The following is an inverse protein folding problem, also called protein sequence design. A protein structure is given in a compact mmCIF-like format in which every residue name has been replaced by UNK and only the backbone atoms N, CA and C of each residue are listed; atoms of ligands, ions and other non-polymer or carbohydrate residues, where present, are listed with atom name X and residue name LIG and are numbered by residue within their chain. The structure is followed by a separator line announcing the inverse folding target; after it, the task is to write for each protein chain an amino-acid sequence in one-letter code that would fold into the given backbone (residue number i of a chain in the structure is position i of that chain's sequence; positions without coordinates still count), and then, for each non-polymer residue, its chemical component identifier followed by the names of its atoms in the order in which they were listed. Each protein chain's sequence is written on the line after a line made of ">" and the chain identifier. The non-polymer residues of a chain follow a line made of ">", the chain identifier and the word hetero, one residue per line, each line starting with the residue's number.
data_IF_868725218253
#
_entry.id   IF_868725218253
#
_cell.length_a   1.000
_cell.length_b   1.000
_cell.length_c   1.000
_cell.angle_alpha   90.00
_cell.angle_beta   90.00
_cell.angle_gamma   90.00
#
_symmetry.space_group_name_H-M   'P 1'
#
loop_
_entity.id
_entity.type
_entity.pdbx_description
1 polymer ?
#
# COMPACT_ATOMS: atom_id res chain seq x y z
N UNK A 1 4.84 -5.32 -26.50
CA UNK A 1 6.02 -4.93 -25.89
C UNK A 1 6.41 -3.66 -25.85
N UNK A 2 6.09 -3.62 -24.04
CA UNK A 2 5.91 -2.17 -23.35
C UNK A 2 6.82 -1.98 -22.41
N UNK A 3 7.51 -2.92 -21.64
CA UNK A 3 8.47 -2.92 -20.65
C UNK A 3 9.45 -1.94 -20.69
N UNK A 4 9.92 -1.60 -21.64
CA UNK A 4 11.40 -0.80 -21.81
C UNK A 4 11.23 0.52 -21.17
N UNK A 5 9.79 1.46 -20.98
CA UNK A 5 9.65 2.75 -20.88
C UNK A 5 9.97 3.52 -19.50
N UNK A 6 9.96 2.76 -18.31
CA UNK A 6 10.21 2.20 -17.04
C UNK A 6 11.48 2.08 -16.47
N UNK A 7 12.32 2.79 -15.69
CA UNK A 7 13.99 2.77 -15.35
C UNK A 7 13.62 1.79 -14.12
N UNK A 8 12.31 2.09 -13.33
CA UNK A 8 11.97 1.22 -12.56
C UNK A 8 11.45 -0.35 -12.32
N UNK A 9 10.78 -0.71 -13.46
CA UNK A 9 10.74 -2.07 -13.86
C UNK A 9 11.91 -2.87 -13.85
N UNK A 10 13.33 -1.95 -14.57
CA UNK A 10 14.51 -2.83 -14.68
C UNK A 10 14.90 -2.69 -13.44
N UNK A 11 14.91 -2.30 -12.10
CA UNK A 11 15.34 -3.02 -10.95
C UNK A 11 14.14 -3.81 -10.19
N UNK A 12 13.28 -4.12 -11.01
CA UNK A 12 12.85 -5.05 -9.75
C UNK A 12 13.22 -6.08 -9.83
N UNK A 13 13.14 -6.85 -8.41
CA UNK A 13 13.54 -8.74 -8.50
C UNK A 13 12.74 -9.46 -9.48
N UNK A 14 13.29 -10.54 -10.00
CA UNK A 14 12.70 -11.45 -10.70
C UNK A 14 11.51 -11.87 -10.29
N UNK A 15 12.40 -12.46 -8.69
CA UNK A 15 11.51 -13.55 -7.35
C UNK A 15 9.76 -12.65 -7.03
N UNK A 16 10.53 -10.96 -6.72
CA UNK A 16 9.40 -10.70 -6.27
C UNK A 16 8.75 -9.88 -7.09
N UNK A 17 8.77 -10.01 -8.59
CA UNK A 17 7.42 -9.69 -9.77
C UNK A 17 6.78 -11.40 -9.91
N UNK A 18 7.36 -12.72 -9.56
CA UNK A 18 6.56 -13.74 -9.75
C UNK A 18 5.39 -13.66 -8.59
N UNK A 19 6.43 -13.47 -7.17
CA UNK A 19 5.68 -13.59 -5.63
C UNK A 19 4.51 -12.45 -5.87
N UNK A 20 4.78 -11.44 -6.35
CA UNK A 20 3.52 -10.02 -7.01
C UNK A 20 2.26 -11.00 -7.71
N UNK A 21 2.39 -11.92 -8.98
CA UNK A 21 1.83 -11.96 -9.54
C UNK A 21 1.11 -13.48 -9.11
N UNK A 22 1.33 -14.39 -8.28
CA UNK A 22 1.06 -15.63 -7.44
C UNK A 22 0.25 -14.88 -6.29
N UNK A 23 0.31 -13.34 -5.61
CA UNK A 23 -0.08 -12.96 -4.80
C UNK A 23 -1.73 -12.64 -5.37
N UNK A 24 -1.80 -12.02 -6.46
CA UNK A 24 -2.55 -11.17 -7.02
C UNK A 24 -3.59 -12.48 -7.65
N UNK A 25 -3.49 -13.38 -8.37
CA UNK A 25 -3.88 -14.57 -8.49
C UNK A 25 -4.42 -15.35 -7.34
N UNK A 26 -4.09 -15.65 -5.72
CA UNK A 26 -4.55 -15.91 -4.97
C UNK A 26 -5.50 -14.96 -4.50
N UNK A 27 -5.06 -13.62 -4.78
CA UNK A 27 -6.17 -12.93 -4.11
C UNK A 27 -7.68 -12.79 -5.38
N UNK A 28 -7.78 -13.83 -6.31
CA UNK A 28 -8.89 -13.78 -7.36
C UNK A 28 -8.52 -12.73 -8.67
N UNK A 29 -7.46 -12.56 -8.66
CA UNK A 29 -7.16 -11.07 -10.02
C UNK A 29 -6.76 -12.63 -11.43
N UNK A 30 -7.95 -12.10 -12.34
CA UNK A 30 -7.67 -12.80 -13.35
C UNK A 30 -6.80 -12.72 -14.64
N UNK A 31 -5.99 -11.78 -14.60
CA UNK A 31 -4.84 -11.04 -15.20
C UNK A 31 -3.68 -10.02 -14.49
N UNK A 32 -3.17 -10.81 -13.69
CA UNK A 32 -2.31 -9.79 -12.63
C UNK A 32 -1.11 -9.45 -13.84
N UNK A 33 -0.77 -9.66 -14.81
CA UNK A 33 -0.27 -9.08 -15.60
C UNK A 33 -0.49 -8.39 -16.43
N UNK A 34 -1.62 -7.70 -16.53
CA UNK A 34 -2.69 -6.72 -17.03
C UNK A 34 -2.40 -5.39 -15.92
N UNK A 35 -3.06 -6.09 -14.82
CA UNK A 35 -2.86 -4.91 -13.85
C UNK A 35 -1.26 -4.04 -13.66
N UNK A 36 0.12 -5.20 -13.91
CA UNK A 36 0.70 -4.67 -13.32
C UNK A 36 1.72 -3.80 -14.80
N UNK A 37 1.04 -4.00 -16.08
CA UNK A 37 1.18 -3.15 -17.10
C UNK A 37 0.66 -1.82 -17.15
N UNK A 38 -0.97 -1.89 -16.07
CA UNK A 38 -1.67 -0.78 -16.15
C UNK A 38 -0.78 0.23 -14.92
N UNK A 39 -0.73 -0.62 -14.11
CA UNK A 39 -0.20 0.15 -12.79
C UNK A 39 1.50 -0.22 -12.72
N UNK A 40 2.50 -0.26 -12.96
CA UNK A 40 4.17 -0.31 -12.99
C UNK A 40 4.58 -0.34 -12.08
N UNK A 41 4.07 1.03 -10.93
CA UNK A 41 4.41 1.33 -9.35
C UNK A 41 3.97 0.35 -8.36
N UNK A 42 2.99 -0.75 -9.07
CA UNK A 42 2.84 -1.95 -7.76
C UNK A 42 4.28 -2.92 -8.08
N UNK A 43 4.79 -3.15 -9.45
CA UNK A 43 5.64 -4.18 -9.32
C UNK A 43 7.08 -3.82 -8.31
N UNK A 44 7.39 -2.92 -7.49
CA UNK A 44 7.77 -2.24 -6.68
C UNK A 44 7.81 -2.38 -5.46
N UNK A 45 6.27 -3.20 -4.73
CA UNK A 45 5.77 -3.24 -3.50
C UNK A 45 5.70 -5.03 -3.40
N UNK A 46 6.20 -5.44 -2.16
CA UNK A 46 5.85 -6.53 -1.92
C UNK A 46 4.43 -6.45 -1.13
N UNK A 47 3.29 -7.73 -1.93
CA UNK A 47 1.94 -7.37 -1.88
C UNK A 47 1.67 -8.61 -0.66
N UNK A 48 2.40 -9.38 -0.69
CA UNK A 48 2.44 -9.89 0.95
C UNK A 48 2.76 -9.57 2.17
N UNK A 49 3.53 -8.14 1.94
CA UNK A 49 4.37 -7.47 2.97
C UNK A 49 2.90 -7.23 4.23
N UNK A 50 3.38 -7.04 5.39
CA UNK A 50 2.63 -6.65 6.12
C UNK A 50 1.52 -5.01 6.11
N UNK A 51 2.59 -4.04 5.60
CA UNK A 51 2.13 -3.41 5.21
C UNK A 51 1.45 -2.93 4.40
N UNK A 52 1.44 -3.39 3.10
CA UNK A 52 0.53 -3.78 1.97
C UNK A 52 -0.34 -4.47 2.67
N UNK A 53 -0.70 -5.74 2.97
CA UNK A 53 -1.99 -5.99 2.89
C UNK A 53 -2.60 -5.27 4.14
N UNK A 54 -2.14 -4.97 4.86
CA UNK A 54 -3.15 -3.97 5.90
C UNK A 54 -4.10 -2.65 5.06
N UNK A 55 -3.09 -2.00 4.19
CA UNK A 55 -3.85 -1.09 3.54
C UNK A 55 -5.21 -1.55 2.27
N UNK A 56 -4.60 -3.01 2.03
CA UNK A 56 -5.55 -3.82 1.16
C UNK A 56 -6.65 -3.76 1.60
N UNK A 57 -6.39 -4.98 3.50
CA UNK A 57 -7.97 -4.94 4.09
C UNK A 57 -8.45 -3.59 4.58
N UNK A 58 -7.80 -2.75 4.75
CA UNK A 58 -8.76 -1.56 5.08
C UNK A 58 -9.70 -0.56 3.66
N UNK A 59 -9.06 -0.94 2.47
CA UNK A 59 -10.00 -0.63 1.35
C UNK A 59 -10.45 -1.40 1.14
N UNK A 60 -10.62 -2.85 1.22
CA UNK A 60 -11.48 -3.92 1.26
C UNK A 60 -12.84 -3.17 1.88
N UNK A 61 -12.41 -3.48 3.37
CA UNK A 61 -13.37 -3.13 4.44
C UNK A 61 -14.38 -1.69 3.86
N UNK A 62 -13.73 -0.75 3.53
CA UNK A 62 -14.27 0.65 3.57
C UNK A 62 -14.87 1.09 2.42
N UNK A 63 -14.69 0.26 1.47
CA UNK A 63 -15.50 0.42 -0.19
C UNK A 63 -16.29 -1.23 -0.43
N UNK A 64 -16.35 -1.78 0.40
CA UNK A 64 -16.79 -2.99 0.11
C UNK A 64 -16.23 -3.97 -1.21
N UNK A 65 -15.12 -3.88 -1.70
CA UNK A 65 -14.53 -3.93 -2.38
C UNK A 65 -13.92 -5.35 -2.73
N UNK A 66 -13.80 -6.55 -3.50
CA UNK A 66 -12.81 -7.63 -3.00
C UNK A 66 -11.11 -7.10 -3.39
N UNK A 67 -10.68 -7.97 -2.61
CA UNK A 67 -8.91 -8.15 -3.32
C UNK A 67 -8.95 -8.12 -4.74
N UNK A 68 -9.73 -8.85 -5.32
CA UNK A 68 -9.39 -8.57 -7.22
C UNK A 68 -10.01 -7.47 -7.44
N UNK A 69 -10.60 -6.85 -6.81
CA UNK A 69 -11.15 -6.06 -7.70
C UNK A 69 -10.51 -4.50 -7.27
N UNK A 70 -10.48 -4.61 -6.02
CA UNK A 70 -9.43 -3.34 -6.01
C UNK A 70 -7.67 -3.36 -6.99
N UNK A 71 -7.26 -4.40 -7.15
CA UNK A 71 -6.72 -4.81 -8.19
C UNK A 71 -6.90 -4.15 -9.91
N UNK A 72 -7.82 -4.93 -10.10
CA UNK A 72 -8.24 -3.97 -11.34
C UNK A 72 -9.14 -3.03 -11.98
N UNK A 73 -9.65 -2.63 -10.82
CA UNK A 73 -10.22 -1.38 -10.86
C UNK A 73 -9.95 0.05 -10.60
N UNK A 74 -9.15 -0.56 -9.40
CA UNK A 74 -7.71 0.42 -8.12
C UNK A 74 -6.56 0.43 -7.87
N UNK A 75 -5.99 0.16 -8.88
CA UNK A 75 -4.94 -0.64 -8.67
C UNK A 75 -3.86 0.49 -8.04
N UNK A 76 -4.04 2.02 -8.22
CA UNK A 76 -3.40 2.86 -7.24
C UNK A 76 -3.49 3.42 -6.07
N UNK A 77 -4.84 2.92 -5.64
CA UNK A 77 -5.34 3.17 -4.51
C UNK A 77 -3.93 2.23 -3.29
N UNK A 78 -4.02 1.43 -3.77
CA UNK A 78 -3.00 0.24 -3.19
C UNK A 78 -1.46 1.24 -2.74
N UNK A 79 -1.10 1.52 -3.72
CA UNK A 79 0.03 2.23 -2.87
C UNK A 79 -0.55 4.09 -2.28
N UNK A 80 -1.10 4.44 -1.75
CA UNK A 80 -1.23 5.62 -1.43
C UNK A 80 -1.63 5.60 0.10
N UNK A 81 -0.86 6.46 0.58
CA UNK A 81 -1.04 6.73 2.25
C UNK A 81 -0.04 6.10 2.58
N UNK A 82 0.15 5.97 4.12
CA UNK A 82 0.68 5.41 5.37
C UNK A 82 -0.01 4.98 5.89
N UNK A 83 -0.24 3.89 6.35
CA UNK A 83 -1.32 2.49 6.96
C UNK A 83 -2.03 3.30 7.94
N UNK A 84 -1.05 4.08 8.77
CA UNK A 84 -1.65 4.40 10.11
C UNK A 84 -2.48 5.81 9.63
N UNK A 85 -2.05 6.85 8.63
CA UNK A 85 -3.21 7.64 8.71
C UNK A 85 -4.15 8.02 7.49
N UNK A 86 -3.90 6.38 6.85
CA UNK A 86 -5.05 5.96 5.98
C UNK A 86 -5.95 5.37 7.07
N UNK A 87 -5.81 4.77 7.69
CA UNK A 87 -7.09 4.21 9.53
C UNK A 87 -7.61 4.92 9.96
N UNK A 88 -7.09 6.32 9.99
CA UNK A 88 -7.30 7.69 10.99
C UNK A 88 -7.72 8.35 9.74
N UNK A 89 -7.57 9.01 9.10
CA UNK A 89 -8.58 9.08 8.01
C UNK A 89 -10.26 8.39 8.19
N UNK A 90 -10.22 6.99 7.74
CA UNK A 90 -11.49 6.70 7.42
C UNK A 90 -12.20 6.49 8.54
N UNK A 91 -11.54 6.20 9.95
CA UNK A 91 -12.29 6.30 10.92
C UNK A 91 -12.73 7.73 11.32
N UNK A 92 -12.10 8.77 11.20
CA UNK A 92 -12.58 10.27 11.20
C UNK A 92 -13.80 10.50 10.26
N UNK A 93 -14.03 10.10 8.66
CA UNK A 93 -15.16 9.66 8.31
C UNK A 93 -16.17 9.22 9.08
N UNK A 94 -15.84 7.79 9.18
CA UNK A 94 -16.97 7.20 9.72
C UNK A 94 -17.41 7.97 10.98
N UNK A 95 -16.82 8.83 11.78
CA UNK A 95 -17.21 9.66 13.28
C UNK A 95 -18.00 10.27 12.98
N UNK A 96 -18.03 11.58 11.36
CA UNK A 96 -18.62 12.26 10.76
C UNK A 96 -20.24 11.37 10.08
N UNK A 97 -20.25 10.66 10.39
CA UNK A 97 -20.88 10.23 9.77
C UNK A 97 -21.13 10.11 8.16
N UNK A 98 -20.30 10.33 7.33
CA UNK A 98 -19.86 10.28 5.83
C UNK A 98 -19.40 9.23 5.22
N UNK A 99 -20.15 8.89 4.17
CA UNK A 99 -19.85 7.68 3.08
C UNK A 99 -18.67 7.99 2.75
N UNK A 100 -18.02 6.63 3.62
CA UNK A 100 -16.08 6.59 3.25
C UNK A 100 -16.61 5.82 1.50
N UNK A 101 -17.32 5.45 1.01
CA UNK A 101 -17.05 5.00 -0.20
C UNK A 101 -17.20 5.97 -1.22
N UNK A 102 -17.38 7.71 -1.08
CA UNK A 102 -18.07 8.45 -1.42
C UNK A 102 -16.80 9.43 -1.37
N UNK A 103 -16.53 9.14 -0.06
CA UNK A 103 -15.31 10.59 0.06
C UNK A 103 -13.41 9.49 -0.30
N UNK A 104 -13.98 8.45 -0.65
CA UNK A 104 -12.36 7.65 -0.42
C UNK A 104 -11.21 8.43 -1.64
N UNK A 105 -11.51 8.86 -2.91
CA UNK A 105 -10.64 10.11 -3.03
C UNK A 105 -10.11 11.10 -2.26
N UNK A 106 -11.28 11.62 -1.38
CA UNK A 106 -10.77 12.55 -0.77
C UNK A 106 -9.60 11.96 0.50
N UNK A 107 -9.77 10.87 0.70
CA UNK A 107 -9.36 10.08 2.11
C UNK A 107 -7.59 9.80 1.28
N UNK A 108 -7.83 9.09 0.25
CA UNK A 108 -6.64 9.08 -0.41
C UNK A 108 -5.74 10.05 -0.81
N UNK A 109 -6.16 10.74 -1.49
CA UNK A 109 -5.39 11.80 -2.75
C UNK A 109 -5.20 12.86 -2.65
N UNK A 110 -6.53 13.44 -1.48
CA UNK A 110 -6.28 15.12 -1.15
C UNK A 110 -5.86 15.58 -0.49
N UNK A 111 -5.01 16.72 -0.34
CA UNK A 111 -4.33 16.82 0.69
C UNK A 111 -5.05 17.15 2.06
N UNK A 112 -4.33 17.14 3.45
CA UNK A 112 -5.07 16.85 4.91
C UNK A 112 -6.42 18.23 4.64
N UNK A 113 -5.93 19.83 4.35
CA UNK A 113 -6.64 20.46 4.78
C UNK A 113 -8.52 20.31 3.80
N UNK A 114 -7.80 19.83 2.61
CA UNK A 114 -8.90 19.39 1.40
C UNK A 114 -10.14 18.87 1.77
N UNK A 115 -9.24 17.69 2.36
CA UNK A 115 -10.14 16.62 2.78
C UNK A 115 -10.86 16.46 3.75
N UNK A 116 -10.53 17.56 5.48
CA UNK A 116 -11.20 18.15 5.71
C UNK A 116 -12.40 19.05 5.47
N UNK A 117 -12.12 20.10 4.83
CA UNK A 117 -12.99 20.60 4.15
C UNK A 117 -14.15 19.85 3.09
N UNK A 118 -14.00 18.83 2.71
CA UNK A 118 -15.05 17.64 2.23
C UNK A 118 -15.83 17.01 3.30
N UNK A 119 -15.22 16.71 4.60
CA UNK A 119 -15.99 16.62 5.73
C UNK A 119 -16.69 17.70 6.23
N UNK A 120 -16.49 18.81 5.95
CA UNK A 120 -17.21 20.24 6.51
C UNK A 120 -16.55 20.15 7.72
N UNK A 121 -15.61 19.98 8.23
CA UNK A 121 -14.75 20.04 9.24
C UNK A 121 -13.49 21.04 9.68
N UNK A 122 -13.23 21.27 10.53
CA UNK A 122 -11.86 22.51 10.60
C UNK A 122 -11.09 21.84 11.28
N UNK A 123 -9.43 21.82 11.42
CA UNK A 123 -8.69 21.71 11.68
C UNK A 123 -8.08 21.80 13.17
N UNK A 124 -9.05 22.16 13.73
CA UNK A 124 -9.37 22.23 15.13
C UNK A 124 -10.05 21.54 15.63
N UNK A 125 -11.61 20.75 15.06
CA UNK A 125 -11.75 19.55 15.26
C UNK A 125 -11.93 18.24 15.15
N UNK A 126 -10.86 18.11 14.06
CA UNK A 126 -9.28 16.86 13.73
C UNK A 126 -8.52 17.03 14.98
N UNK A 127 -8.30 18.12 15.78
CA UNK A 127 -7.39 18.13 16.54
C UNK A 127 -7.88 17.27 17.96
N UNK A 128 -8.56 17.79 18.24
CA UNK A 128 -9.43 17.68 19.20
C UNK A 128 -9.89 16.15 18.92
N UNK A 129 -10.41 15.98 18.13
CA UNK A 129 -10.54 14.57 17.63
C UNK A 129 -9.56 13.47 18.15
N UNK A 130 -7.90 14.00 17.55
CA UNK A 130 -7.11 12.96 17.33
C UNK A 130 -6.39 13.20 18.94
N UNK A 131 -6.82 13.83 19.39
CA UNK A 131 -6.12 13.59 20.87
C UNK A 131 -6.73 12.93 21.64
N UNK A 132 -8.53 13.09 21.30
CA UNK A 132 -9.17 11.80 22.20
C UNK A 132 -8.70 10.31 21.36
N UNK A 133 -8.55 10.19 20.21
CA UNK A 133 -8.41 9.06 19.05
C UNK A 133 -6.68 9.12 18.49
N UNK A 134 -5.71 8.86 19.17
CA UNK A 134 -4.55 8.61 18.66
C UNK A 134 -4.29 7.48 17.82
N UNK A 135 -3.47 7.83 16.84
CA UNK A 135 -3.39 7.23 15.91
C UNK A 135 -3.31 5.72 15.98
N UNK A 136 -2.18 5.33 17.11
CA UNK A 136 -2.02 3.73 17.83
C UNK A 136 -2.80 3.35 17.80
N UNK A 137 -3.66 4.20 18.35
CA UNK A 137 -4.86 3.50 19.30
C UNK A 137 -6.08 3.22 18.90
N UNK A 138 -6.26 3.94 17.34
CA UNK A 138 -7.21 3.91 15.71
C UNK A 138 -7.74 2.82 16.07
N UNK A 139 -8.57 1.76 16.50
CA UNK A 139 -9.68 0.90 16.46
C UNK A 139 -9.72 0.52 14.58
N UNK A 140 -9.86 1.06 13.63
CA UNK A 140 -9.61 0.29 12.39
C UNK A 140 -8.11 0.19 12.44
N UNK A 141 -7.01 1.03 12.41
CA UNK A 141 -5.31 0.29 12.40
C UNK A 141 -5.29 -0.90 13.04
N UNK A 142 -5.67 -1.11 14.13
CA UNK A 142 -5.41 -2.47 15.50
C UNK A 142 -6.48 -3.53 14.72
N UNK A 143 -7.29 -3.10 13.99
CA UNK A 143 -8.16 -4.16 13.50
C UNK A 143 -7.58 -4.83 12.49
N UNK A 144 -6.78 -3.68 11.21
CA UNK A 144 -6.00 -3.92 9.86
C UNK A 144 -4.91 -4.95 10.53
N UNK A 145 -4.02 -4.35 11.56
CA UNK A 145 -3.00 -5.17 11.86
C UNK A 145 -3.49 -7.00 11.97
N UNK A 146 -4.47 -7.37 12.43
CA UNK A 146 -4.70 -8.62 12.84
C UNK A 146 -5.54 -9.05 11.80
N UNK A 147 -6.36 -8.44 10.98
CA UNK A 147 -7.09 -9.18 9.65
C UNK A 147 -5.65 -9.28 8.93
N UNK A 148 -4.44 -8.29 8.78
CA UNK A 148 -3.93 -8.63 7.71
C UNK A 148 -2.62 -9.79 8.26
N UNK A 149 -2.46 -10.13 9.35
CA UNK A 149 -1.76 -11.09 10.24
C UNK A 149 -2.38 -12.68 8.80
N UNK A 150 -4.00 -12.81 9.42
CA UNK A 150 -4.84 -14.05 8.96
C UNK A 150 -4.32 -13.82 7.72
N UNK A 151 -4.60 -12.76 7.01
CA UNK A 151 -4.57 -12.78 5.22
C UNK A 151 -3.32 -12.97 4.59
N UNK A 152 -2.56 -12.54 5.70
CA UNK A 152 -0.85 -12.94 5.12
C UNK A 152 -0.93 -14.45 5.28
N UNK A 153 -1.31 -15.41 6.13
CA UNK A 153 -1.51 -16.45 6.53
C UNK A 153 -1.99 -17.84 5.06
N UNK A 154 -2.81 -16.94 5.56
CA UNK A 154 -4.24 -17.41 4.25
C UNK A 154 -3.28 -17.26 2.66
N UNK A 155 -2.85 -16.57 2.54
CA UNK A 155 -1.72 -16.01 1.24
C UNK A 155 -0.79 -17.08 1.09
N UNK A 156 0.27 -16.72 2.54
CA UNK A 156 1.50 -18.03 2.59
C UNK A 156 0.78 -19.60 1.94
N UNK A 157 0.16 -20.14 2.78
CA UNK A 157 -0.24 -20.88 2.83
C UNK A 157 -1.05 -21.26 0.84
N UNK A 158 -1.26 -20.65 0.58
CA UNK A 158 -1.47 -20.46 -1.23
C UNK A 158 -0.61 -20.27 -2.14
N UNK A 159 0.79 -19.98 -1.83
CA UNK A 159 1.86 -19.68 -2.64
C UNK A 159 2.77 -20.50 -2.60
N UNK A 160 3.84 -20.85 -3.92
CA UNK A 160 4.67 -22.00 -4.04
C UNK A 160 5.81 -21.73 -2.88
N UNK A 161 5.87 -22.79 -2.08
CA UNK A 161 6.87 -22.72 -0.98
C UNK A 161 8.23 -21.59 -1.30
N UNK A 162 8.81 -21.90 -2.51
CA UNK A 162 9.89 -20.94 -2.83
C UNK A 162 9.85 -19.04 -2.92
N UNK A 163 8.29 -18.97 -3.09
CA UNK A 163 8.31 -17.71 -3.33
C UNK A 163 7.66 -16.97 -1.61
N UNK A 164 6.97 -17.72 -0.37
CA UNK A 164 6.99 -17.72 0.79
C UNK A 164 7.94 -17.01 1.51
N UNK A 165 9.30 -17.99 1.34
CA UNK A 165 10.59 -17.49 2.20
C UNK A 165 11.27 -16.60 1.48
N UNK A 166 10.81 -15.80 0.26
CA UNK A 166 11.59 -15.00 0.45
C UNK A 166 11.62 -14.21 0.93
N UNK A 167 12.87 -13.49 1.29
CA UNK A 167 13.69 -12.09 2.01
C UNK A 167 14.01 -11.41 0.76
N UNK A 168 13.98 -10.00 1.03
CA UNK A 168 14.31 -8.99 0.18
C UNK A 168 15.86 -9.11 0.00
N UNK A 169 16.51 -9.53 -1.20
CA UNK A 169 18.33 -9.54 -1.12
C UNK A 169 17.96 -8.18 -0.83
N UNK A 170 19.06 -7.53 0.18
CA UNK A 170 19.48 -6.75 0.57
C UNK A 170 20.90 -6.09 -0.30
N UNK A 171 19.99 -5.70 -1.28
CA UNK A 171 20.93 -4.74 -1.96
C UNK A 171 21.41 -3.84 -1.08
N UNK A 172 22.54 -4.20 -0.82
CA UNK A 172 23.11 -3.87 0.10
C UNK A 172 23.44 -2.38 -0.36
N UNK A 173 22.87 -1.02 0.45
CA UNK A 173 23.72 0.36 0.04
C UNK A 173 25.07 0.78 0.21
N UNK A 174 25.91 -0.39 0.21
CA UNK A 174 27.56 -0.58 -0.04
C UNK A 174 28.02 0.01 -1.32
N UNK A 175 27.12 -0.16 -2.30
CA UNK A 175 27.32 0.13 -3.87
C UNK A 175 27.22 1.60 -4.07
N UNK A 176 26.29 2.74 -3.37
CA UNK A 176 26.29 4.09 -3.83
C UNK A 176 27.19 4.39 -2.89
N UNK A 177 28.30 4.56 -2.23
CA UNK A 177 29.19 4.80 -1.48
C UNK A 177 30.54 4.63 -2.44
N UNK A 178 30.90 3.81 -3.29
CA UNK A 178 31.93 4.14 -4.16
C UNK A 178 31.61 4.83 -5.34
N UNK A 179 30.90 5.79 -5.54
CA UNK A 179 30.32 6.64 -6.88
C UNK A 179 30.66 8.18 -5.90
N UNK A 180 30.96 8.27 -4.93
CA UNK A 180 31.41 9.84 -4.06
C UNK A 180 33.16 9.50 -3.31
N UNK A 181 33.75 9.19 -4.06
CA UNK A 181 35.01 10.05 -3.70
C UNK A 181 35.46 10.74 -4.82
N UNK A 182 35.67 12.37 -5.05
CA UNK A 182 36.60 12.89 -5.32
C UNK A 182 37.87 12.74 -5.33
N UNK A 183 38.77 12.22 -6.49
CA UNK A 183 40.07 12.02 -6.40
C UNK A 183 40.39 13.29 -6.34
N UNK A 184 41.48 13.27 -4.93
CA UNK A 184 41.64 14.68 -4.66
C UNK A 184 43.61 14.52 -5.62
N UNK A 185 44.10 15.14 -6.02
CA UNK A 185 44.95 14.95 -6.82
C UNK A 185 46.26 15.16 -5.81
N UNK A 186 47.35 14.72 -5.70
CA UNK A 186 48.75 14.20 -5.24
C UNK A 186 49.50 15.51 -5.54
N UNK A 187 50.39 15.88 -4.41
CA UNK A 187 50.91 16.90 -5.16
C UNK A 187 52.63 16.81 -5.45
#
# INVERSE_FOLDING_TARGET
>A
MLLTKNALTLNCEPALWQRNLCVMAACGVADPEAVLRQCPLLLLLDHAAPTFVQRRVLLQRSTQLTAAQLYEQHPEWLRRRKVPDLAQRLHFVEHRGGSTRQLIIHVLYRPFKDFLAALGASQAEWEAWAAANPSKACPLYRWAQQAAAEERARLAAALPPELVQWEPRQHSAASRRRLKQPSSPTA
#
